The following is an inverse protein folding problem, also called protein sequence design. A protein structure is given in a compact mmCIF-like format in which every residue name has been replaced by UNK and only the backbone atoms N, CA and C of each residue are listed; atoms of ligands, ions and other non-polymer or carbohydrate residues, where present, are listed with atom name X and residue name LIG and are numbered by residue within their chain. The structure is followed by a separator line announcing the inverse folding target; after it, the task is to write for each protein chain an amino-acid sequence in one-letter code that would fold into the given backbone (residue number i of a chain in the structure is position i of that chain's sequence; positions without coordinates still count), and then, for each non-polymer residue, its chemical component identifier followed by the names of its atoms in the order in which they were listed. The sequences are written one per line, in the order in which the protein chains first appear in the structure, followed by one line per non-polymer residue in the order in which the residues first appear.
data_IF_160297445267
#
_entry.id   IF_160297445267
#
_cell.length_a   1.000
_cell.length_b   1.000
_cell.length_c   1.000
_cell.angle_alpha   90.00
_cell.angle_beta   90.00
_cell.angle_gamma   90.00
#
_symmetry.space_group_name_H-M   'P 1'
#
loop_
_entity.id
_entity.type
_entity.pdbx_description
1 polymer ?
#
# COMPACT_ATOMS: atom_id res chain seq x y z
N UNK A 1 -30.91 13.41 -3.87
CA UNK A 1 -30.74 13.55 -4.83
C UNK A 1 -29.40 12.16 -5.45
N UNK A 2 -30.36 10.96 -5.75
CA UNK A 2 -29.91 10.19 -5.82
C UNK A 2 -29.14 9.55 -7.14
N UNK A 3 -27.77 9.73 -7.04
CA UNK A 3 -27.34 9.96 -8.45
C UNK A 3 -26.78 8.36 -8.55
N UNK A 4 -26.84 7.62 -9.75
CA UNK A 4 -27.07 6.75 -9.96
C UNK A 4 -25.63 5.63 -10.29
N UNK A 5 -25.40 4.84 -9.74
CA UNK A 5 -24.16 4.03 -9.53
C UNK A 5 -24.20 3.68 -11.47
N UNK A 6 -22.81 4.09 -12.11
CA UNK A 6 -22.79 3.63 -13.23
C UNK A 6 -21.19 2.94 -13.50
N UNK A 7 -21.24 1.81 -13.93
CA UNK A 7 -19.90 0.80 -13.96
C UNK A 7 -18.95 1.05 -13.48
N UNK A 8 -18.51 0.34 -12.34
CA UNK A 8 -16.91 -0.33 -12.20
C UNK A 8 -16.92 -1.34 -13.28
N UNK A 9 -16.65 -1.37 -13.91
CA UNK A 9 -16.29 -2.49 -15.04
C UNK A 9 -15.76 -3.83 -13.87
N UNK A 10 -16.15 -5.11 -14.42
CA UNK A 10 -15.31 -6.34 -13.40
C UNK A 10 -14.30 -6.63 -13.52
N UNK A 11 -13.68 -5.52 -13.50
CA UNK A 11 -12.07 -5.76 -13.35
C UNK A 11 -11.90 -7.16 -12.04
N UNK A 12 -11.09 -8.16 -12.49
CA UNK A 12 -10.79 -9.20 -11.64
C UNK A 12 -9.81 -8.84 -10.97
N UNK A 13 -9.52 -8.63 -9.72
CA UNK A 13 -8.57 -8.33 -9.04
C UNK A 13 -8.97 -8.97 -7.46
N UNK A 14 -7.61 -9.37 -7.45
CA UNK A 14 -8.15 -10.25 -5.61
C UNK A 14 -7.43 -9.37 -4.33
N UNK A 15 -8.11 -9.27 -3.69
CA UNK A 15 -7.94 -8.57 -2.52
C UNK A 15 -7.25 -9.20 -1.49
N UNK A 16 -5.98 -8.79 -1.13
CA UNK A 16 -5.09 -9.24 -0.25
C UNK A 16 -5.17 -8.31 1.23
N UNK A 17 -5.57 -8.39 2.70
CA UNK A 17 -5.45 -7.74 3.88
C UNK A 17 -3.87 -7.78 4.14
N UNK A 18 -3.84 -6.95 4.25
CA UNK A 18 -2.36 -6.46 4.94
C UNK A 18 -1.94 -5.38 5.99
N UNK A 19 -0.82 -5.81 6.61
CA UNK A 19 -0.38 -4.05 7.37
C UNK A 19 -0.15 -3.37 7.18
N UNK A 20 -0.16 -1.83 7.48
CA UNK A 20 0.41 -0.70 6.73
C UNK A 20 1.71 -0.69 7.46
N UNK A 21 2.36 -0.79 6.87
CA UNK A 21 4.20 -0.89 7.17
C UNK A 21 4.90 0.47 7.15
N UNK A 22 3.74 1.54 7.11
CA UNK A 22 4.74 2.83 7.60
C UNK A 22 5.38 3.71 8.66
N UNK A 23 5.61 2.65 9.43
CA UNK A 23 6.17 2.60 10.76
C UNK A 23 6.41 3.93 11.76
N UNK A 24 4.38 4.29 11.07
CA UNK A 24 4.01 5.40 12.48
C UNK A 24 3.34 4.85 13.31
N UNK A 25 3.48 4.01 13.60
CA UNK A 25 2.50 3.28 15.52
C UNK A 25 1.72 2.74 15.04
N UNK A 26 0.88 3.60 13.98
CA UNK A 26 -0.40 2.66 14.04
C UNK A 26 -1.22 1.92 12.99
N UNK A 27 -0.27 0.83 12.14
CA UNK A 27 -0.40 -0.63 12.05
C UNK A 27 -1.44 -1.06 11.33
N UNK A 28 -2.45 0.05 10.59
CA UNK A 28 -3.31 0.22 10.08
C UNK A 28 -3.55 -0.84 8.98
N UNK A 29 -5.09 -1.42 9.47
CA UNK A 29 -5.26 -2.47 7.98
C UNK A 29 -5.62 -1.37 6.67
N UNK A 30 -4.98 -2.49 6.02
CA UNK A 30 -5.16 -2.28 4.18
C UNK A 30 -5.30 -3.42 3.54
N UNK A 31 -6.56 -3.08 2.76
CA UNK A 31 -7.06 -3.78 1.61
C UNK A 31 -6.21 -3.51 0.09
N UNK A 32 -5.10 -4.81 0.00
CA UNK A 32 -4.52 -4.09 -1.27
C UNK A 32 -5.12 -5.21 -2.39
N UNK A 33 -5.56 -4.45 -3.11
CA UNK A 33 -5.83 -4.62 -4.57
C UNK A 33 -5.45 -5.15 -5.69
N UNK A 34 -4.91 -6.30 -6.22
CA UNK A 34 -4.13 -7.00 -6.92
C UNK A 34 -4.31 -7.43 -7.70
N UNK A 35 -3.95 -6.98 -9.20
CA UNK A 35 -4.06 -7.37 -10.57
C UNK A 35 -2.58 -7.63 -11.18
N UNK A 36 -3.02 -8.81 -12.03
CA UNK A 36 -1.49 -9.00 -12.67
C UNK A 36 -0.49 -8.90 -12.05
N UNK A 37 -0.67 -9.64 -10.96
CA UNK A 37 1.46 -9.05 -9.74
C UNK A 37 1.31 -8.20 -9.05
N UNK A 38 0.50 -7.08 -9.38
CA UNK A 38 1.30 -5.44 -9.23
C UNK A 38 -0.52 -5.14 -8.30
N UNK A 39 0.29 -4.24 -7.23
CA UNK A 39 -1.06 -3.41 -6.39
C UNK A 39 -2.04 -2.41 -6.76
N UNK A 40 -2.38 -2.29 -7.93
CA UNK A 40 -3.60 -1.38 -7.83
C UNK A 40 -3.78 -0.42 -7.29
N UNK A 41 -4.48 -0.75 -6.16
CA UNK A 41 -4.69 0.34 -5.28
C UNK A 41 -4.70 0.01 -3.16
N UNK A 42 -4.67 0.64 -2.46
CA UNK A 42 -5.21 0.40 -1.05
C UNK A 42 -6.46 1.00 -0.43
N UNK A 43 -7.02 0.01 -0.14
CA UNK A 43 -7.98 0.66 0.44
C UNK A 43 -7.80 0.57 2.10
N UNK A 44 -8.34 1.49 2.49
CA UNK A 44 -8.89 0.98 4.38
C UNK A 44 -9.54 -0.38 4.59
N UNK A 45 -9.78 -1.13 5.72
CA UNK A 45 -10.29 -1.57 6.69
C UNK A 45 -12.08 -1.22 6.48
N UNK A 46 -12.82 -2.27 6.11
CA UNK A 46 -14.40 -2.47 5.77
C UNK A 46 -14.74 -3.14 6.87
N UNK A 47 -14.15 -4.03 7.76
CA UNK A 47 -14.59 -5.20 8.59
C UNK A 47 -16.10 -4.31 9.67
N UNK A 48 -16.71 -5.33 10.45
CA UNK A 48 -17.32 -4.49 10.92
C UNK A 48 -16.17 -4.07 12.29
N UNK A 49 -17.21 -3.13 13.05
CA UNK A 49 -16.80 -1.60 14.18
C UNK A 49 -16.00 -2.41 15.55
N UNK A 50 -14.88 -1.86 15.95
CA UNK A 50 -14.26 -1.28 15.86
C UNK A 50 -13.40 -1.47 14.36
N UNK A 51 -13.00 -0.29 13.98
CA UNK A 51 -11.93 -0.59 12.04
C UNK A 51 -11.09 0.18 12.92
N UNK A 52 -9.75 -0.18 12.64
CA UNK A 52 -8.57 0.74 12.53
C UNK A 52 -8.37 0.94 10.69
N UNK A 53 -8.58 2.39 10.95
CA UNK A 53 -8.88 2.61 9.32
C UNK A 53 -7.58 2.99 9.14
N UNK A 54 -7.03 3.60 7.41
CA UNK A 54 -5.74 3.49 7.17
C UNK A 54 -5.82 4.80 6.86
N UNK A 55 -4.96 5.70 7.29
CA UNK A 55 -5.01 7.20 6.83
C UNK A 55 -4.46 7.65 4.97
N UNK A 56 -4.33 8.52 4.98
CA UNK A 56 -4.04 8.82 3.47
C UNK A 56 -2.31 8.22 2.79
N UNK A 57 -1.22 8.59 4.22
CA UNK A 57 -0.20 7.89 3.65
C UNK A 57 0.09 6.67 4.01
N UNK A 58 -0.93 5.65 4.35
CA UNK A 58 -1.06 4.23 3.84
C UNK A 58 -1.78 4.15 2.61
N UNK A 59 -2.74 4.89 2.44
CA UNK A 59 -3.25 4.38 0.58
C UNK A 59 -2.22 4.58 -0.12
N UNK A 60 -1.79 5.19 -0.23
CA UNK A 60 -0.44 6.33 -0.87
C UNK A 60 0.82 5.50 -0.65
N UNK A 61 1.06 4.24 0.15
CA UNK A 61 2.18 2.87 0.12
C UNK A 61 2.69 2.67 -0.96
N UNK A 62 1.72 2.44 -2.25
CA UNK A 62 2.46 1.97 -4.21
C UNK A 62 3.39 2.92 -4.19
N UNK A 63 3.29 4.02 -4.05
CA UNK A 63 4.44 5.51 -4.36
C UNK A 63 6.06 5.19 -3.69
N UNK A 64 5.69 4.38 -2.29
CA UNK A 64 6.86 4.21 -1.82
C UNK A 64 7.85 2.38 -2.49
N UNK A 65 6.67 1.69 -2.85
CA UNK A 65 6.67 0.11 -3.13
C UNK A 65 7.47 0.04 -4.76
N UNK A 66 7.02 0.91 -5.04
CA UNK A 66 7.55 0.92 -6.70
C UNK A 66 8.38 2.44 -7.06
N UNK A 67 8.69 2.92 -5.97
CA UNK A 67 9.79 3.86 -6.31
C UNK A 67 10.75 3.61 -7.14
N UNK A 68 11.20 4.29 -8.21
CA UNK A 68 12.13 4.16 -8.95
C UNK A 68 13.75 3.96 -8.23
N UNK A 69 13.63 4.45 -7.27
CA UNK A 69 14.67 4.68 -6.08
C UNK A 69 14.70 3.48 -5.08
N UNK A 70 14.21 2.51 -5.19
CA UNK A 70 13.76 1.50 -4.37
C UNK A 70 15.41 0.70 -4.47
N UNK A 71 15.94 -0.10 -3.31
CA UNK A 71 16.92 -0.53 -3.68
C UNK A 71 16.75 -2.11 -3.60
N UNK A 72 16.99 -2.74 -4.90
CA UNK A 72 16.85 -4.70 -5.11
C UNK A 72 17.58 -5.51 -4.55
N UNK A 73 18.77 -4.81 -4.12
CA UNK A 73 19.58 -6.05 -3.29
C UNK A 73 20.53 -5.71 -2.29
N UNK A 74 20.89 -6.20 -1.71
CA UNK A 74 21.85 -5.87 -0.70
C UNK A 74 23.28 -5.11 -1.43
N UNK A 75 23.17 -4.08 -0.66
CA UNK A 75 24.63 -3.67 -0.86
C UNK A 75 25.93 -3.64 0.31
N UNK A 76 26.82 -3.94 -0.06
CA UNK A 76 28.22 -3.72 0.89
C UNK A 76 28.76 -2.24 0.76
N UNK A 77 29.27 -1.18 1.87
CA UNK A 77 29.84 -0.33 1.87
C UNK A 77 31.56 -0.74 1.20
N UNK A 78 31.64 0.24 0.36
CA UNK A 78 33.63 0.14 0.17
C UNK A 78 34.13 1.19 0.48
N UNK A 79 35.19 1.75 1.72
CA UNK A 79 36.02 2.74 1.77
C UNK A 79 35.95 2.78 3.46
N UNK A 80 36.40 3.54 4.06
CA UNK A 80 36.50 3.56 5.24
C UNK A 80 34.83 4.43 5.88
N UNK A 81 35.02 4.32 7.63
CA UNK A 81 33.53 4.79 8.16
C UNK A 81 34.10 6.37 7.88
N UNK A 82 33.31 7.00 7.39
CA UNK A 82 33.17 8.99 7.34
C UNK A 82 33.27 9.24 5.80
N UNK A 83 33.92 8.67 5.00
CA UNK A 83 34.07 9.04 3.55
C UNK A 83 33.47 9.45 2.35
N UNK A 84 32.07 9.32 3.32
CA UNK A 84 30.60 9.70 2.38
C UNK A 84 30.53 11.25 1.87
#
# INVERSE_FOLDING_TARGET
MSGNNSNRSDVDFNIVKTGCCHDCGGRCVLRAHVKNGKIIRYETDNSEEPQIRACMRGRAYRQRLYSKNRLKHPLRRVGERGEG
#
